data_IF_047572255068
#
_entry.id   IF_047572255068
#
_cell.length_a   1.000
_cell.length_b   1.000
_cell.length_c   1.000
_cell.angle_alpha   90.00
_cell.angle_beta   90.00
_cell.angle_gamma   90.00
#
_symmetry.space_group_name_H-M   'P 1'
#
loop_
_entity.id
_entity.type
_entity.pdbx_description
1 polymer ?
#
# COMPACT_ATOMS: atom_id res chain seq x y z
N UNK A 1 4.12 24.61 -5.41
CA UNK A 1 3.48 23.69 -6.30
C UNK A 1 2.63 22.82 -6.19
N UNK A 2 1.40 22.17 -6.76
CA UNK A 2 0.54 20.82 -6.22
C UNK A 2 1.41 19.67 -7.35
N UNK A 3 1.71 18.89 -6.49
CA UNK A 3 1.89 17.53 -6.93
C UNK A 3 0.98 17.29 -7.95
N UNK A 4 1.14 16.58 -9.86
CA UNK A 4 -0.10 16.27 -10.45
C UNK A 4 -0.37 14.79 -9.62
N UNK A 5 -2.04 14.43 -9.97
CA UNK A 5 -2.39 13.07 -9.51
C UNK A 5 -1.93 12.14 -10.87
N UNK A 6 -2.12 10.97 -10.63
CA UNK A 6 -1.91 9.94 -11.84
C UNK A 6 -3.67 9.87 -12.27
N UNK A 7 -3.94 9.31 -13.02
CA UNK A 7 -5.58 8.72 -13.44
C UNK A 7 -4.60 7.49 -14.22
N UNK A 8 -3.36 7.13 -14.80
CA UNK A 8 -3.01 5.60 -15.38
C UNK A 8 -3.08 4.95 -13.93
N UNK A 9 -2.86 5.28 -12.86
CA UNK A 9 -2.71 3.93 -11.60
C UNK A 9 -4.28 3.75 -11.06
N UNK A 10 -4.78 2.22 -10.70
CA UNK A 10 -6.06 2.40 -10.29
C UNK A 10 -5.75 1.77 -9.59
N UNK A 11 -6.90 0.92 -8.25
CA UNK A 11 -6.95 0.33 -7.61
C UNK A 11 -7.91 -1.03 -8.39
N UNK A 12 -6.98 -2.23 -7.94
CA UNK A 12 -8.28 -3.39 -8.69
C UNK A 12 -9.04 -3.37 -7.63
N UNK A 13 -10.49 -3.97 -8.51
CA UNK A 13 -11.80 -4.14 -7.20
C UNK A 13 -11.14 -5.22 -6.47
N UNK A 14 -12.13 -4.55 -5.04
CA UNK A 14 -11.72 -5.60 -3.93
C UNK A 14 -10.78 -6.01 -3.57
N UNK A 15 -9.49 -5.39 -3.99
CA UNK A 15 -8.33 -5.87 -3.50
C UNK A 15 -8.09 -5.05 -2.72
N UNK A 16 -8.04 -3.48 -1.69
CA UNK A 16 -7.67 -2.73 -0.87
C UNK A 16 -8.42 -3.09 0.77
N UNK A 17 -7.41 -3.06 1.03
CA UNK A 17 -7.59 -3.26 2.88
C UNK A 17 -6.74 -2.85 3.70
N UNK A 18 -6.53 -2.62 4.89
CA UNK A 18 -6.15 -2.56 6.38
C UNK A 18 -6.27 -3.01 6.85
N UNK A 19 -5.54 -4.28 7.57
CA UNK A 19 -5.68 -4.94 8.74
C UNK A 19 -5.17 -4.73 9.78
N UNK A 20 -6.15 -3.92 10.55
CA UNK A 20 -6.15 -3.36 11.68
C UNK A 20 -5.87 -4.58 12.68
N UNK A 21 -4.88 -3.60 13.92
CA UNK A 21 -4.49 -4.24 15.46
C UNK A 21 -4.77 -2.98 16.26
N UNK A 22 -5.32 -3.80 17.56
CA UNK A 22 -5.59 -2.92 18.88
C UNK A 22 -4.06 -2.21 19.07
N UNK A 23 -4.34 -0.88 19.94
CA UNK A 23 -3.20 -0.54 20.83
C UNK A 23 -2.72 -0.06 20.11
N UNK A 24 -2.60 1.15 18.78
CA UNK A 24 -1.62 1.27 18.09
C UNK A 24 -0.77 1.01 17.42
N UNK A 25 -1.03 -0.62 17.22
CA UNK A 25 -0.05 -1.79 16.65
C UNK A 25 0.47 -1.35 15.07
N UNK A 26 1.29 -1.75 14.55
CA UNK A 26 1.29 -1.71 13.02
C UNK A 26 0.84 -2.23 12.70
N UNK A 27 0.05 -1.48 11.49
CA UNK A 27 -0.82 -2.07 10.76
C UNK A 27 -0.37 -2.69 9.38
N UNK A 28 -1.23 -3.47 8.75
CA UNK A 28 -0.49 -3.98 7.22
C UNK A 28 -1.59 -3.61 6.22
N UNK A 29 -1.33 -2.95 5.18
CA UNK A 29 -2.00 -2.96 3.96
C UNK A 29 -1.82 -3.33 3.11
N UNK A 30 -2.82 -4.14 2.36
CA UNK A 30 -3.13 -4.50 0.99
C UNK A 30 -3.77 -3.70 -0.11
N UNK A 31 -3.48 -4.07 -1.34
CA UNK A 31 -3.83 -3.53 -2.22
C UNK A 31 -3.38 -3.93 -3.85
N UNK A 32 -4.30 -4.14 -4.72
CA UNK A 32 -3.48 -4.60 -6.32
C UNK A 32 -3.79 -2.83 -6.90
N UNK A 33 -2.63 -3.06 -7.49
CA UNK A 33 -2.54 -1.65 -8.14
C UNK A 33 -2.38 -1.88 -9.47
N UNK A 34 -2.98 -1.56 -10.31
CA UNK A 34 -3.24 -1.09 -12.01
C UNK A 34 -2.70 -0.13 -12.64
N UNK A 35 -1.72 -0.14 -13.50
CA UNK A 35 -0.95 0.95 -14.49
C UNK A 35 -1.58 0.72 -15.59
N UNK A 36 -2.41 1.15 -16.22
CA UNK A 36 -3.05 1.46 -17.55
C UNK A 36 -2.06 2.28 -18.68
N UNK A 37 -0.79 2.89 -18.26
CA UNK A 37 -0.15 3.29 -18.93
C UNK A 37 0.86 2.36 -20.06
N UNK A 38 1.19 3.06 -21.07
CA UNK A 38 2.23 2.40 -22.03
C UNK A 38 3.40 2.47 -21.47
N UNK A 39 4.05 3.20 -19.77
CA UNK A 39 5.18 3.05 -19.47
C UNK A 39 5.48 2.26 -17.92
N UNK A 40 6.48 1.77 -17.69
CA UNK A 40 6.69 1.49 -16.55
C UNK A 40 6.88 2.86 -15.27
N UNK A 41 6.17 2.46 -14.21
CA UNK A 41 6.31 3.23 -13.31
C UNK A 41 6.62 2.88 -12.08
N UNK A 42 7.65 3.42 -11.35
CA UNK A 42 8.03 3.08 -10.11
C UNK A 42 8.06 3.72 -8.85
N UNK A 43 6.93 2.83 -7.62
CA UNK A 43 6.67 3.94 -7.00
C UNK A 43 7.79 3.65 -5.45
N UNK A 44 8.44 5.03 -5.80
CA UNK A 44 9.43 5.11 -4.96
C UNK A 44 9.75 6.20 -3.30
N UNK A 45 8.17 6.45 -3.28
CA UNK A 45 8.18 6.77 -1.85
C UNK A 45 6.39 6.16 -1.30
N UNK A 46 5.69 6.32 -0.15
CA UNK A 46 4.38 6.36 -0.09
C UNK A 46 4.85 6.66 1.45
N UNK A 47 3.56 7.84 1.83
CA UNK A 47 2.87 8.57 2.87
C UNK A 47 2.39 8.82 2.91
N UNK A 48 1.31 8.60 4.27
CA UNK A 48 -0.07 9.12 4.95
C UNK A 48 -0.17 10.49 5.64
N UNK A 49 -1.35 10.94 5.70
CA UNK A 49 -1.69 12.00 7.12
C UNK A 49 -1.91 11.34 7.84
N UNK A 50 -2.65 9.77 8.15
CA UNK A 50 -2.90 8.88 8.66
C UNK A 50 -2.35 8.10 9.97
N UNK A 51 -0.79 8.32 9.34
CA UNK A 51 0.24 7.33 9.89
C UNK A 51 1.77 8.19 9.76
N UNK A 52 2.43 7.99 10.56
CA UNK A 52 3.97 8.88 10.87
C UNK A 52 4.83 8.45 9.44
N UNK A 53 4.46 6.63 9.18
CA UNK A 53 5.89 6.13 8.68
C UNK A 53 5.09 5.17 7.68
N UNK A 54 5.08 4.77 6.56
CA UNK A 54 4.91 3.50 6.09
C UNK A 54 6.50 2.76 5.33
N UNK A 55 6.02 1.59 5.48
CA UNK A 55 7.33 0.66 4.42
C UNK A 55 6.91 -0.61 4.03
N UNK A 56 7.55 -0.70 2.76
CA UNK A 56 7.06 -1.77 2.15
C UNK A 56 8.00 -2.87 2.08
N UNK A 57 7.22 -3.95 2.86
CA UNK A 57 7.67 -5.46 2.96
C UNK A 57 7.38 -6.68 2.09
N UNK A 58 8.47 -7.25 1.22
CA UNK A 58 8.47 -8.44 1.05
C UNK A 58 8.54 -9.34 1.89
N UNK A 59 7.42 -10.86 2.06
CA UNK A 59 8.43 -11.91 2.70
C UNK A 59 9.03 -12.32 1.49
N UNK A 60 9.65 -13.57 2.13
CA UNK A 60 10.54 -14.44 1.43
C UNK A 60 10.75 -15.95 2.48
N UNK A 61 10.36 -16.76 1.51
CA UNK A 61 10.56 -18.30 1.83
C UNK A 61 11.90 -18.57 2.07
N UNK A 62 12.57 -18.46 3.19
CA UNK A 62 13.91 -19.12 2.95
C UNK A 62 14.14 -20.65 3.96
N UNK A 63 13.93 -21.27 3.32
CA UNK A 63 14.35 -23.05 3.89
C UNK A 63 14.05 -22.84 5.34
N UNK A 64 12.82 -23.19 5.74
CA UNK A 64 12.02 -23.45 6.85
C UNK A 64 11.60 -22.06 8.06
N UNK A 65 11.96 -21.01 7.52
CA UNK A 65 11.63 -19.93 7.95
C UNK A 65 10.92 -18.86 6.96
N UNK A 66 10.01 -17.77 7.46
CA UNK A 66 9.59 -16.69 6.33
C UNK A 66 10.38 -15.47 6.99
N UNK A 67 11.15 -14.79 5.97
CA UNK A 67 11.65 -13.46 6.69
C UNK A 67 11.21 -12.47 5.83
N UNK A 68 10.97 -11.14 6.40
CA UNK A 68 10.29 -9.92 6.04
C UNK A 68 11.68 -8.64 5.46
N UNK A 69 11.64 -8.33 4.24
CA UNK A 69 12.81 -7.86 3.72
C UNK A 69 12.22 -6.46 3.70
N UNK A 70 12.77 -5.54 3.68
CA UNK A 70 11.80 -4.38 3.54
C UNK A 70 12.86 -3.63 2.04
N UNK A 71 11.30 -3.11 1.10
CA UNK A 71 12.04 -2.99 -0.06
C UNK A 71 11.89 -1.19 0.16
N UNK A 72 12.66 -0.41 -0.71
CA UNK A 72 12.84 0.35 -1.16
C UNK A 72 12.29 1.11 -2.41
N UNK A 73 11.37 0.34 -2.79
CA UNK A 73 11.02 0.92 -4.47
C UNK A 73 10.15 -0.81 -4.91
N UNK A 74 8.85 -0.32 -5.40
CA UNK A 74 8.28 -1.46 -6.02
C UNK A 74 8.13 -0.91 -7.61
N UNK A 75 7.63 -2.01 -8.67
CA UNK A 75 7.31 -1.62 -9.96
C UNK A 75 5.98 -1.90 -10.42
N UNK A 76 4.99 -1.35 -11.20
CA UNK A 76 3.76 -1.18 -11.98
C UNK A 76 4.52 -1.33 -13.31
N UNK A 77 4.19 -2.52 -13.71
CA UNK A 77 4.44 -2.44 -15.21
C UNK A 77 3.70 -2.19 -15.73
N UNK A 78 4.06 -1.53 -17.26
CA UNK A 78 3.23 -0.81 -17.98
C UNK A 78 1.94 -2.10 -18.58
N UNK A 79 0.66 -1.18 -18.80
CA UNK A 79 -0.32 -2.53 -18.83
C UNK A 79 -0.41 -3.43 -18.35
N UNK A 80 0.16 -3.35 -16.75
CA UNK A 80 0.26 -4.30 -15.61
C UNK A 80 -0.27 -3.73 -14.43
N UNK A 81 0.38 -4.27 -13.26
CA UNK A 81 0.72 -3.76 -12.00
C UNK A 81 1.11 -4.52 -10.99
N UNK A 82 0.85 -4.24 -10.02
CA UNK A 82 1.33 -5.03 -8.25
C UNK A 82 0.61 -5.08 -7.48
N UNK A 83 1.05 -6.12 -6.93
CA UNK A 83 0.37 -6.87 -5.39
C UNK A 83 0.62 -6.80 -4.62
N UNK A 84 0.25 -6.23 -3.25
CA UNK A 84 0.57 -6.05 -2.06
C UNK A 84 -0.56 -6.92 -1.74
N UNK A 85 -0.13 -8.37 -1.05
CA UNK A 85 -0.89 -9.38 -0.62
C UNK A 85 -0.65 -10.22 0.44
N UNK A 86 -1.33 -10.33 1.26
CA UNK A 86 -0.66 -11.24 2.18
C UNK A 86 0.33 -12.67 2.27
N UNK A 87 0.89 -12.72 3.01
CA UNK A 87 2.22 -13.63 2.70
C UNK A 87 3.37 -13.17 1.52
N UNK A 88 2.93 -12.24 0.30
CA UNK A 88 3.81 -12.05 -0.25
C UNK A 88 4.45 -10.55 -0.21
N UNK A 89 4.01 -9.44 -0.29
CA UNK A 89 4.17 -7.90 -0.26
C UNK A 89 3.16 -6.98 0.47
N UNK A 90 3.63 -6.25 1.42
CA UNK A 90 2.85 -5.63 2.55
C UNK A 90 3.11 -4.14 2.63
N UNK A 91 2.04 -3.28 2.93
CA UNK A 91 2.48 -1.81 3.60
C UNK A 91 2.58 -2.16 4.93
N UNK A 92 3.38 -1.97 5.32
CA UNK A 92 3.62 -1.57 7.39
C UNK A 92 3.32 -0.14 7.33
N UNK A 93 2.11 0.01 8.13
CA UNK A 93 1.53 1.65 8.24
C UNK A 93 1.90 1.27 9.78
N UNK A 94 2.95 2.44 10.39
CA UNK A 94 3.11 2.75 11.78
C UNK A 94 2.97 4.13 12.48
N UNK A 95 2.56 4.17 13.73
CA UNK A 95 2.52 5.24 14.17
C UNK A 95 1.33 6.38 13.98
N UNK A 96 -0.02 5.73 13.96
CA UNK A 96 -1.17 6.20 13.52
C UNK A 96 -1.07 8.01 13.98
N UNK A 97 -1.37 8.42 13.37
CA UNK A 97 -1.30 9.97 13.63
C UNK A 97 -2.96 10.63 14.53
N UNK A 98 -3.91 9.95 13.99
CA UNK A 98 -5.29 10.16 15.42
C UNK A 98 -5.74 8.39 15.27
N UNK A 99 -6.86 8.53 16.34
CA UNK A 99 -7.27 7.35 16.52
C UNK A 99 -8.16 6.34 15.10
N UNK A 100 -7.48 5.50 14.80
CA UNK A 100 -7.99 4.72 13.40
C UNK A 100 -8.72 3.69 14.11
N UNK A 101 -9.89 3.12 13.28
CA UNK A 101 -10.58 2.04 13.66
C UNK A 101 -11.28 1.35 12.66
N UNK A 102 -11.48 0.01 12.78
CA UNK A 102 -12.36 -0.80 11.64
C UNK A 102 -13.59 -0.13 11.23
N UNK A 103 -13.94 -0.15 10.15
CA UNK A 103 -15.08 0.93 9.18
C UNK A 103 -14.39 2.26 8.79
N UNK A 104 -13.11 2.46 9.33
CA UNK A 104 -12.38 3.93 8.65
C UNK A 104 -11.90 3.70 7.18
N UNK A 105 -11.14 4.75 6.69
CA UNK A 105 -10.60 4.48 5.83
C UNK A 105 -9.43 5.49 5.97
N UNK A 106 -8.04 4.58 5.76
CA UNK A 106 -6.55 4.92 5.85
C UNK A 106 -6.51 6.16 4.36
N UNK A 107 -5.95 6.91 4.07
CA UNK A 107 -5.34 7.84 3.30
C UNK A 107 -3.53 7.23 2.84
N UNK A 108 -3.54 7.24 1.65
CA UNK A 108 -2.41 7.01 1.38
C UNK A 108 -1.83 7.12 0.03
N UNK A 109 -0.77 7.87 -0.16
CA UNK A 109 0.07 8.61 -1.33
C UNK A 109 1.26 7.83 -1.92
N UNK A 110 1.05 7.21 -2.92
CA UNK A 110 2.18 6.38 -3.62
C UNK A 110 2.76 7.50 -4.45
N UNK A 111 3.78 7.81 -4.33
CA UNK A 111 4.84 8.82 -5.32
C UNK A 111 5.62 8.16 -6.39
N UNK A 112 5.06 7.87 -7.78
CA UNK A 112 5.68 7.88 -8.80
C UNK A 112 7.05 8.49 -9.85
N UNK A 113 7.07 7.58 -10.26
CA UNK A 113 8.48 7.91 -10.78
C UNK A 113 8.35 8.95 -12.22
N UNK A 114 7.66 9.40 -12.28
CA UNK A 114 6.54 9.89 -13.21
C UNK A 114 6.57 11.45 -13.04
N UNK A 115 6.94 11.83 -11.13
CA UNK A 115 6.74 12.99 -10.66
C UNK A 115 5.22 13.38 -10.36
N UNK A 116 4.20 12.39 -10.56
CA UNK A 116 2.72 12.17 -10.15
C UNK A 116 2.85 11.56 -9.12
N UNK A 117 1.60 11.63 -8.18
CA UNK A 117 0.93 10.91 -7.16
C UNK A 117 0.25 9.83 -7.51
N UNK A 118 -0.14 8.89 -6.97
CA UNK A 118 -1.46 8.32 -6.59
C UNK A 118 -2.19 8.47 -5.53
N UNK A 119 -3.13 8.23 -5.43
CA UNK A 119 -3.93 8.57 -3.72
C UNK A 119 -5.08 7.50 -3.82
N UNK A 120 -5.18 6.56 -2.22
CA UNK A 120 -6.19 5.46 -2.32
C UNK A 120 -6.39 6.04 -0.55
N UNK A 121 -7.59 5.60 -0.70
CA UNK A 121 -8.78 5.48 0.33
C UNK A 121 -8.99 3.64 0.72
N UNK A 122 -7.93 3.57 1.71
CA UNK A 122 -7.66 1.94 2.23
C UNK A 122 -9.10 1.69 3.35
N UNK A 123 -9.95 1.05 3.02
CA UNK A 123 -11.05 0.47 3.81
C UNK A 123 -9.93 -0.23 5.38
N UNK A 124 -10.42 0.40 6.42
CA UNK A 124 -9.72 -0.01 7.98
C UNK A 124 -10.67 -1.88 8.27
N UNK A 125 -10.33 -2.80 8.26
CA UNK A 125 -10.69 -3.80 8.99
C UNK A 125 -10.06 -5.00 9.63
N UNK A 126 -10.77 -5.56 10.37
CA UNK A 126 -10.00 -6.87 11.33
C UNK A 126 -9.74 -8.31 10.58
N UNK A 127 -10.41 -8.22 9.29
CA UNK A 127 -10.14 -9.52 8.30
C UNK A 127 -10.89 -8.72 6.91
N UNK A 128 -9.76 -9.88 5.80
CA UNK A 128 -10.04 -9.72 4.32
C UNK A 128 -12.11 -10.14 4.39
N UNK A 129 -12.24 -10.94 5.21
CA UNK A 129 -13.81 -12.06 4.65
C UNK A 129 -14.74 -10.83 5.25
N UNK A 130 -14.75 -9.39 5.36
CA UNK A 130 -15.36 -8.63 6.32
C UNK A 130 -15.50 -7.74 4.70
N UNK A 131 -16.71 -8.21 3.64
CA UNK A 131 -16.75 -7.98 2.25
C UNK A 131 -18.56 -7.57 2.56
#
# INVERSE_FOLDING_TARGET
MKIPVSTDVTVRDKSAWVRWLPNALPAAGYITLDNSSDQRLDITKITSPDYQKITIYQTTAESETSKMVKLDKVTLSAKGGFAFTPGEHHLMLEKPTRLIKPGDNAKIVFFLSDGKVFKARIPVRTSPELY
#
